data_IF_487429106543
#
_entry.id   IF_487429106543
#
_cell.length_a   1.000
_cell.length_b   1.000
_cell.length_c   1.000
_cell.angle_alpha   90.00
_cell.angle_beta   90.00
_cell.angle_gamma   90.00
#
_symmetry.space_group_name_H-M   'P 1'
#
loop_
_entity.id
_entity.type
_entity.pdbx_description
1 polymer ?
#
# COMPACT_ATOMS: atom_id res chain seq x y z
N UNK A 1 12.09 0.15 20.86
CA UNK A 1 11.45 1.51 20.20
C UNK A 1 10.37 1.36 19.18
N UNK A 2 9.18 1.58 18.92
CA UNK A 2 8.57 1.72 17.17
C UNK A 2 9.55 2.50 16.31
N UNK A 3 9.99 2.20 15.20
CA UNK A 3 10.34 3.17 14.42
C UNK A 3 9.58 4.13 14.20
N UNK A 4 10.02 5.22 13.60
CA UNK A 4 9.18 6.48 13.45
C UNK A 4 8.35 6.06 12.08
N UNK A 5 7.19 6.14 12.31
CA UNK A 5 6.36 6.30 10.58
C UNK A 5 6.76 6.78 9.83
N UNK A 6 7.10 6.55 8.49
CA UNK A 6 7.56 7.66 7.62
C UNK A 6 6.44 8.87 7.36
N UNK A 7 7.33 9.93 7.14
CA UNK A 7 6.44 11.16 6.66
C UNK A 7 5.41 11.09 5.61
N UNK A 8 4.00 11.15 5.80
CA UNK A 8 2.88 10.92 5.11
C UNK A 8 2.94 12.14 3.51
N UNK A 9 3.81 12.40 3.55
CA UNK A 9 4.49 13.48 2.30
C UNK A 9 4.89 12.43 0.85
N UNK A 10 4.46 12.59 -0.27
CA UNK A 10 4.55 12.42 -1.36
C UNK A 10 6.16 13.38 -1.36
N UNK A 11 7.26 12.12 -1.86
CA UNK A 11 8.31 12.41 -2.82
C UNK A 11 7.89 13.24 -4.12
N UNK A 12 9.17 13.58 -4.31
CA UNK A 12 9.48 14.37 -5.08
C UNK A 12 9.41 14.09 -6.58
N UNK A 13 9.56 12.57 -6.57
CA UNK A 13 9.08 11.60 -7.72
C UNK A 13 7.54 11.67 -7.64
N UNK A 14 7.08 11.35 -6.69
CA UNK A 14 5.85 10.41 -6.44
C UNK A 14 4.84 12.17 -7.04
N UNK A 15 5.70 12.95 -6.46
CA UNK A 15 4.95 14.42 -7.22
C UNK A 15 4.28 14.50 -7.98
N UNK A 16 5.68 14.38 -8.93
CA UNK A 16 6.40 14.03 -10.63
C UNK A 16 5.09 13.32 -11.21
N UNK A 17 5.11 12.19 -10.31
CA UNK A 17 4.45 11.01 -11.34
C UNK A 17 2.77 11.45 -11.27
N UNK A 18 2.44 12.40 -10.27
CA UNK A 18 0.89 12.29 -10.08
C UNK A 18 0.59 13.49 -11.34
N UNK A 19 1.69 14.11 -11.57
CA UNK A 19 1.15 15.44 -12.24
C UNK A 19 1.15 15.30 -13.70
N UNK A 20 2.00 13.93 -13.99
CA UNK A 20 2.25 13.37 -15.34
C UNK A 20 0.92 12.39 -15.42
N UNK A 21 0.52 11.94 -14.58
CA UNK A 21 -1.30 11.13 -14.51
C UNK A 21 -1.43 11.81 -14.85
N UNK A 22 -1.80 13.24 -13.82
CA UNK A 22 -3.06 14.27 -14.48
C UNK A 22 -3.29 14.72 -15.84
N UNK A 23 -2.01 14.86 -16.40
CA UNK A 23 -1.61 15.26 -17.57
C UNK A 23 -2.45 14.11 -18.58
N UNK A 24 -1.93 13.17 -18.43
CA UNK A 24 -2.81 11.47 -19.25
C UNK A 24 -4.45 11.59 -19.23
N UNK A 25 -4.86 11.85 -17.84
CA UNK A 25 -6.27 12.07 -17.78
C UNK A 25 -7.14 13.43 -18.42
N UNK A 26 -6.33 14.41 -19.16
CA UNK A 26 -7.35 14.91 -19.76
C UNK A 26 -7.74 14.54 -21.34
N UNK A 27 -6.72 13.75 -21.85
CA UNK A 27 -6.99 12.91 -23.43
C UNK A 27 -7.81 11.57 -23.56
N UNK A 28 -8.24 11.04 -22.03
CA UNK A 28 -8.71 9.50 -22.18
C UNK A 28 -9.76 9.13 -22.15
N UNK A 29 -11.00 9.15 -22.86
CA UNK A 29 -12.59 8.74 -23.09
C UNK A 29 -12.73 8.10 -21.39
N UNK A 30 -13.95 8.82 -20.90
CA UNK A 30 -15.14 8.41 -20.31
C UNK A 30 -14.93 6.36 -19.93
N UNK A 31 -15.03 6.02 -20.52
CA UNK A 31 -15.28 4.64 -20.59
C UNK A 31 -14.20 4.09 -20.30
N UNK A 32 -12.60 4.12 -20.41
CA UNK A 32 -11.06 3.87 -20.54
C UNK A 32 -10.98 4.54 -18.59
N UNK A 33 -11.45 5.71 -18.46
CA UNK A 33 -11.37 5.87 -17.05
C UNK A 33 -12.08 5.10 -15.75
N UNK A 34 -13.40 4.68 -16.36
CA UNK A 34 -14.09 3.89 -15.27
C UNK A 34 -13.29 2.23 -15.76
N UNK A 35 -12.68 2.02 -16.60
CA UNK A 35 -12.17 0.66 -16.72
C UNK A 35 -10.47 0.83 -15.83
N UNK A 36 -10.05 2.24 -15.60
CA UNK A 36 -8.84 2.41 -15.09
C UNK A 36 -9.12 2.47 -13.83
N UNK A 37 -10.02 2.68 -13.05
CA UNK A 37 -10.72 3.52 -11.46
C UNK A 37 -11.05 1.75 -10.70
N UNK A 38 -11.67 0.92 -11.83
CA UNK A 38 -12.08 -0.21 -11.37
C UNK A 38 -10.49 -1.18 -11.11
N UNK A 39 -9.86 -0.77 -11.96
CA UNK A 39 -8.48 -1.69 -11.53
C UNK A 39 -7.39 -0.75 -10.68
N UNK A 40 -7.53 0.51 -10.31
CA UNK A 40 -6.90 1.24 -9.29
C UNK A 40 -7.62 0.58 -7.92
N UNK A 41 -8.95 0.12 -8.15
CA UNK A 41 -9.15 -0.14 -6.65
C UNK A 41 -9.40 -1.69 -6.48
N UNK A 42 -8.81 -2.79 -7.43
CA UNK A 42 -8.71 -4.25 -7.36
C UNK A 42 -7.04 -4.05 -6.87
N UNK A 43 -5.92 -3.07 -7.28
CA UNK A 43 -4.71 -3.12 -6.74
C UNK A 43 -4.54 -2.84 -5.34
N UNK A 44 -5.57 -1.59 -5.12
CA UNK A 44 -5.81 -1.41 -3.58
C UNK A 44 -5.73 -1.96 -2.61
N UNK A 45 -7.01 -3.22 -2.71
CA UNK A 45 -7.12 -4.01 -2.07
C UNK A 45 -6.07 -5.02 -1.99
N UNK A 46 -5.45 -5.44 -3.05
CA UNK A 46 -4.60 -6.75 -2.83
C UNK A 46 -3.22 -5.64 -2.36
N UNK A 47 -2.78 -4.80 -2.51
CA UNK A 47 -1.73 -4.08 -1.82
C UNK A 47 -1.92 -4.17 0.08
N UNK A 48 -3.35 -3.96 0.35
CA UNK A 48 -3.87 -3.97 1.66
C UNK A 48 -3.81 -5.42 2.24
N UNK A 49 -3.88 -6.50 1.58
CA UNK A 49 -3.74 -7.67 1.88
C UNK A 49 -2.26 -8.07 2.15
N UNK A 50 -1.28 -7.44 1.09
CA UNK A 50 0.04 -7.51 1.45
C UNK A 50 0.75 -7.01 2.77
N UNK A 51 0.02 -5.51 2.81
CA UNK A 51 0.18 -4.91 4.25
C UNK A 51 0.06 -5.46 5.33
N UNK A 52 -0.98 -5.97 5.18
CA UNK A 52 -1.47 -6.96 6.61
C UNK A 52 -1.27 -7.72 6.97
N UNK A 53 -0.33 -8.97 5.74
CA UNK A 53 0.40 -9.64 5.92
C UNK A 53 1.72 -9.79 6.36
N UNK A 54 2.45 -8.69 5.79
CA UNK A 54 3.72 -8.15 6.43
C UNK A 54 3.76 -7.71 7.78
N UNK A 55 2.71 -7.20 8.35
CA UNK A 55 2.29 -6.79 9.50
C UNK A 55 2.42 -7.89 10.75
N UNK A 56 1.36 -8.62 10.20
CA UNK A 56 0.83 -9.85 10.83
C UNK A 56 2.47 -10.97 10.85
N UNK A 57 3.60 -11.02 9.91
CA UNK A 57 4.81 -11.40 9.99
C UNK A 57 6.23 -10.66 10.65
N UNK A 58 5.75 -9.63 10.87
CA UNK A 58 6.66 -8.50 11.77
C UNK A 58 5.91 -8.72 13.23
N UNK A 59 4.88 -8.90 13.59
CA UNK A 59 4.39 -8.95 14.92
C UNK A 59 4.87 -10.36 15.31
N UNK A 60 4.63 -11.15 14.76
CA UNK A 60 4.82 -12.87 15.23
C UNK A 60 6.19 -13.13 15.39
N UNK A 61 6.93 -12.36 14.70
CA UNK A 61 8.77 -12.36 14.38
C UNK A 61 9.52 -11.75 15.95
N UNK A 62 8.67 -11.05 16.27
CA UNK A 62 9.17 -10.37 17.88
C UNK A 62 8.37 -10.86 19.19
N UNK A 63 7.41 -11.99 18.54
CA UNK A 63 7.26 -12.18 20.34
C UNK A 63 6.78 -13.68 19.67
N UNK A 64 7.48 -14.76 19.55
CA UNK A 64 7.94 -15.96 20.02
C UNK A 64 6.82 -16.34 21.24
N UNK A 65 6.02 -17.34 20.46
CA UNK A 65 5.26 -17.45 21.57
C UNK A 65 5.84 -18.15 22.88
N UNK A 66 5.73 -17.65 24.22
CA UNK A 66 6.23 -18.74 25.10
C UNK A 66 5.88 -19.67 25.12
N UNK A 67 6.48 -20.68 24.64
CA UNK A 67 6.50 -22.10 24.86
C UNK A 67 6.10 -22.45 26.17
N UNK A 68 4.79 -23.21 26.09
CA UNK A 68 4.39 -23.10 27.71
C UNK A 68 5.18 -24.63 27.84
N UNK A 69 6.14 -24.03 29.28
CA UNK A 69 6.66 -25.33 30.00
C UNK A 69 5.93 -26.22 30.59
N UNK A 70 5.38 -26.68 29.95
CA UNK A 70 4.79 -28.07 30.64
C UNK A 70 5.99 -29.35 30.47
N UNK A 71 6.13 -29.73 31.22
CA UNK A 71 7.06 -30.91 31.98
C UNK A 71 7.72 -30.61 33.26
#
# INVERSE_FOLDING_TARGET
MLPKFPEFSLTLEQQFDLRKFQAMLKDISRNEIEELFIMILRQKMAQENITRSLIKECLLRDFPEVSSSTA
#
